data_IF_947326268916
#
_entry.id   IF_947326268916
#
_cell.length_a   1.000
_cell.length_b   1.000
_cell.length_c   1.000
_cell.angle_alpha   90.00
_cell.angle_beta   90.00
_cell.angle_gamma   90.00
#
_symmetry.space_group_name_H-M   'P 1'
#
loop_
_entity.id
_entity.type
_entity.pdbx_description
1 polymer ?
#
# COMPACT_ATOMS: atom_id res chain seq x y z
N UNK A 1 7.06 -6.30 3.22
CA UNK A 1 8.58 -7.70 2.22
C UNK A 1 9.49 -8.15 3.18
N UNK A 2 10.35 -7.12 3.67
CA UNK A 2 11.44 -7.11 4.39
C UNK A 2 11.27 -8.06 6.05
N UNK A 3 10.12 -7.65 6.45
CA UNK A 3 9.65 -8.26 7.71
C UNK A 3 9.46 -9.75 7.74
N UNK A 4 8.59 -9.69 6.51
CA UNK A 4 8.54 -10.87 6.47
C UNK A 4 9.54 -12.34 6.08
N UNK A 5 10.59 -11.75 4.92
CA UNK A 5 11.81 -12.43 5.05
C UNK A 5 12.49 -12.69 6.34
N UNK A 6 12.43 -11.70 6.84
CA UNK A 6 13.20 -12.20 8.20
C UNK A 6 12.12 -13.35 9.13
N UNK A 7 11.15 -12.87 9.37
CA UNK A 7 10.59 -13.74 10.06
C UNK A 7 10.56 -15.17 9.35
N UNK A 8 10.54 -15.54 8.01
CA UNK A 8 10.45 -16.61 7.55
C UNK A 8 11.75 -17.79 7.75
N UNK A 9 13.02 -16.57 7.68
CA UNK A 9 14.17 -17.34 8.34
C UNK A 9 14.28 -18.23 10.09
N UNK A 10 13.39 -16.83 10.57
CA UNK A 10 13.13 -17.43 11.82
C UNK A 10 12.56 -19.02 11.94
N UNK A 11 11.40 -18.65 10.98
CA UNK A 11 10.21 -20.21 11.28
C UNK A 11 10.61 -20.90 11.26
N UNK A 12 11.92 -20.72 9.61
CA UNK A 12 12.59 -22.10 9.32
C UNK A 12 12.97 -22.68 10.15
N UNK A 13 14.08 -21.79 10.53
CA UNK A 13 14.77 -22.74 11.87
C UNK A 13 14.37 -22.77 12.48
N UNK A 14 12.89 -22.69 13.55
CA UNK A 14 12.90 -22.98 14.91
C UNK A 14 11.47 -23.96 14.94
N UNK A 15 10.81 -24.06 13.35
CA UNK A 15 9.27 -24.89 13.25
C UNK A 15 9.23 -25.37 12.39
N UNK A 16 10.44 -26.11 11.33
CA UNK A 16 10.52 -26.77 10.24
C UNK A 16 10.03 -28.51 10.70
N UNK A 17 10.04 -28.44 11.91
CA UNK A 17 10.49 -30.09 12.57
C UNK A 17 9.15 -30.12 13.42
N UNK A 18 8.65 -29.22 13.73
CA UNK A 18 7.19 -29.44 14.61
C UNK A 18 5.80 -29.87 13.83
N UNK A 19 5.06 -31.03 14.80
CA UNK A 19 4.09 -31.79 14.75
C UNK A 19 3.22 -31.58 13.57
N UNK A 20 2.86 -31.74 12.41
CA UNK A 20 1.94 -31.63 11.45
C UNK A 20 0.46 -32.10 11.80
N UNK A 21 -0.13 -30.49 12.83
CA UNK A 21 -1.48 -30.72 13.13
C UNK A 21 -2.19 -29.18 13.21
N UNK A 22 -3.06 -29.07 13.46
CA UNK A 22 -4.70 -28.24 12.75
C UNK A 22 -3.92 -27.74 11.64
N UNK A 23 -3.57 -26.35 11.55
CA UNK A 23 -3.44 -25.08 10.90
C UNK A 23 -1.53 -25.89 9.76
N UNK A 24 -0.57 -26.57 10.37
CA UNK A 24 0.22 -26.76 9.40
C UNK A 24 0.20 -28.16 9.39
N UNK A 25 0.83 -28.23 7.67
CA UNK A 25 0.66 -29.44 6.91
C UNK A 25 1.69 -29.47 6.04
N UNK A 26 1.35 -30.56 4.87
CA UNK A 26 2.11 -30.54 3.98
C UNK A 26 2.62 -29.13 3.08
N UNK A 27 1.51 -28.47 2.80
CA UNK A 27 1.62 -27.67 1.85
C UNK A 27 1.78 -25.87 2.80
N UNK A 28 1.19 -26.22 3.93
CA UNK A 28 1.26 -24.88 5.14
C UNK A 28 2.28 -25.19 5.97
N UNK A 29 3.13 -25.00 5.44
CA UNK A 29 4.75 -25.17 6.93
C UNK A 29 5.77 -24.55 6.99
N UNK A 30 6.81 -24.79 7.78
CA UNK A 30 8.22 -24.18 7.96
C UNK A 30 9.21 -24.90 7.95
N UNK A 31 9.04 -25.52 6.67
CA UNK A 31 10.32 -26.43 5.89
C UNK A 31 10.95 -25.95 5.14
N UNK A 32 10.61 -25.25 4.02
CA UNK A 32 10.93 -24.28 3.02
C UNK A 32 10.78 -22.79 2.92
N UNK A 33 11.34 -22.19 2.43
CA UNK A 33 11.61 -20.60 2.45
C UNK A 33 10.31 -20.02 1.90
N UNK A 34 9.83 -20.92 0.82
CA UNK A 34 8.46 -20.62 0.33
C UNK A 34 7.62 -20.91 0.79
N UNK A 35 7.37 -22.47 1.87
CA UNK A 35 6.11 -22.45 2.35
C UNK A 35 6.06 -21.43 3.99
N UNK A 36 7.26 -20.98 4.34
CA UNK A 36 7.13 -20.03 5.33
C UNK A 36 6.67 -18.54 5.11
N UNK A 37 6.94 -18.25 3.74
CA UNK A 37 6.50 -16.90 3.24
C UNK A 37 5.05 -17.01 2.89
N UNK A 38 4.59 -18.06 2.49
CA UNK A 38 3.13 -18.62 2.16
C UNK A 38 2.16 -18.24 3.86
N UNK A 39 2.74 -19.09 4.69
CA UNK A 39 2.45 -19.23 5.58
C UNK A 39 2.20 -17.27 6.50
N UNK A 40 3.53 -17.06 6.39
CA UNK A 40 4.12 -15.41 6.73
C UNK A 40 2.58 -14.31 5.91
N UNK A 41 2.55 -14.70 4.88
CA UNK A 41 1.51 -13.50 3.61
C UNK A 41 0.22 -13.89 4.36
N UNK A 42 -0.89 -15.29 4.45
CA UNK A 42 -1.85 -15.78 5.68
C UNK A 42 -2.12 -14.55 6.51
N UNK A 43 -0.71 -14.79 8.12
CA UNK A 43 -0.98 -14.24 9.53
C UNK A 43 -0.81 -12.48 9.19
N UNK A 44 -0.11 -12.20 7.83
CA UNK A 44 -0.54 -10.85 7.39
C UNK A 44 -1.52 -10.02 7.76
N UNK A 45 -2.99 -10.66 7.53
CA UNK A 45 -4.41 -10.18 7.58
C UNK A 45 -4.64 -10.63 9.28
N UNK A 46 -3.89 -11.24 10.06
CA UNK A 46 -4.31 -11.96 11.14
C UNK A 46 -4.88 -13.13 11.38
N UNK A 47 -5.21 -13.86 9.84
CA UNK A 47 -5.94 -14.83 9.26
C UNK A 47 -5.28 -16.60 9.46
N UNK A 48 -5.71 -17.49 10.25
CA UNK A 48 -5.14 -18.45 11.29
C UNK A 48 -4.14 -18.86 11.39
N UNK A 49 -3.71 -17.89 12.28
CA UNK A 49 -2.36 -17.52 13.22
C UNK A 49 -2.51 -18.32 14.47
N UNK A 50 -3.86 -18.73 14.53
CA UNK A 50 -4.29 -20.23 15.98
C UNK A 50 -4.15 -21.26 15.80
N UNK A 51 -4.52 -21.34 14.12
CA UNK A 51 -3.93 -22.57 14.08
C UNK A 51 -2.46 -23.12 13.27
N UNK A 52 -2.14 -22.12 13.15
CA UNK A 52 -0.05 -22.15 13.18
C UNK A 52 -0.03 -22.31 14.58
N UNK A 53 -0.27 -21.46 15.41
CA UNK A 53 0.68 -21.25 16.60
C UNK A 53 0.18 -23.06 17.31
N UNK A 54 -1.09 -23.38 17.39
CA UNK A 54 -0.99 -24.46 18.32
C UNK A 54 -0.44 -25.59 17.88
N UNK A 55 0.07 -26.08 17.28
CA UNK A 55 1.10 -27.37 16.98
C UNK A 55 2.32 -26.96 17.92
N UNK A 56 2.85 -26.11 17.80
CA UNK A 56 4.39 -25.07 18.04
C UNK A 56 4.08 -25.04 19.27
N UNK A 57 3.00 -25.03 20.15
CA UNK A 57 2.60 -25.37 21.55
C UNK A 57 2.87 -26.52 22.57
N UNK A 58 2.56 -27.58 21.73
CA UNK A 58 3.07 -28.89 22.38
C UNK A 58 4.44 -29.40 22.30
N UNK A 59 4.89 -29.69 23.79
CA UNK A 59 5.93 -29.29 24.49
C UNK A 59 6.55 -30.25 25.01
N UNK A 60 5.67 -31.78 24.80
CA UNK A 60 6.16 -32.84 25.29
C UNK A 60 4.86 -34.19 25.31
N UNK A 61 4.95 -35.38 25.36
CA UNK A 61 3.94 -36.36 25.46
C UNK A 61 2.99 -36.03 25.48
N UNK A 62 1.64 -36.63 25.92
CA UNK A 62 1.58 -36.72 24.65
C UNK A 62 1.54 -36.72 23.46
N UNK A 63 1.53 -35.20 23.29
CA UNK A 63 1.62 -34.24 21.91
C UNK A 63 2.64 -33.93 21.18
N UNK A 64 3.88 -33.89 21.27
CA UNK A 64 4.46 -34.23 20.24
C UNK A 64 5.56 -35.86 20.96
N UNK A 65 6.88 -36.12 20.11
CA UNK A 65 7.56 -37.08 20.89
C UNK A 65 8.80 -36.64 20.66
N UNK A 66 9.44 -35.92 21.38
CA UNK A 66 10.97 -34.96 21.60
C UNK A 66 11.87 -36.34 20.77
N UNK A 67 11.88 -37.42 20.74
CA UNK A 67 12.76 -38.77 20.41
C UNK A 67 12.83 -39.00 18.69
N UNK A 68 11.68 -38.31 17.78
CA UNK A 68 11.02 -38.80 16.55
C UNK A 68 12.64 -38.67 15.50
N UNK A 69 12.75 -39.62 14.71
CA UNK A 69 13.87 -39.48 14.10
C UNK A 69 13.24 -39.05 12.60
N UNK A 70 13.81 -38.33 12.02
CA UNK A 70 13.50 -37.67 10.50
C UNK A 70 14.51 -38.20 9.50
N UNK A 71 14.76 -38.90 8.66
CA UNK A 71 15.54 -39.43 8.19
C UNK A 71 16.25 -38.36 7.23
N UNK A 72 17.22 -39.01 7.04
CA UNK A 72 18.31 -37.59 6.56
C UNK A 72 18.67 -36.16 7.22
N UNK A 73 18.12 -35.95 8.41
CA UNK A 73 18.64 -35.13 9.18
C UNK A 73 19.09 -35.44 10.65
N UNK A 74 19.87 -34.86 10.95
CA UNK A 74 20.46 -35.22 12.56
C UNK A 74 19.71 -34.58 13.94
N UNK A 75 18.05 -33.98 13.27
CA UNK A 75 17.84 -33.04 14.25
C UNK A 75 16.74 -34.47 15.00
N UNK A 76 16.52 -34.15 16.08
CA UNK A 76 15.28 -35.18 16.70
C UNK A 76 14.49 -34.14 17.24
N UNK A 77 13.22 -34.96 16.97
CA UNK A 77 11.79 -34.66 17.96
C UNK A 77 11.36 -33.63 17.02
N UNK A 78 9.59 -33.59 17.35
CA UNK A 78 8.93 -32.76 16.92
C UNK A 78 7.88 -31.75 17.71
N UNK A 79 8.60 -32.25 19.04
CA UNK A 79 8.13 -30.74 19.75
C UNK A 79 8.24 -29.29 19.21
N UNK A 80 7.36 -28.53 19.53
CA UNK A 80 7.48 -27.16 19.47
C UNK A 80 8.08 -26.64 21.25
N UNK A 81 8.38 -24.97 20.92
CA UNK A 81 8.73 -24.59 21.91
C UNK A 81 7.44 -23.31 22.18
N UNK A 82 6.65 -23.12 23.22
CA UNK A 82 5.91 -22.54 23.63
C UNK A 82 6.13 -20.99 23.97
N UNK A 83 6.92 -20.71 24.58
CA UNK A 83 8.01 -19.57 24.79
C UNK A 83 8.08 -18.77 23.44
N UNK A 84 9.00 -19.53 22.69
CA UNK A 84 9.32 -19.01 21.31
C UNK A 84 8.00 -18.44 20.58
N UNK A 85 7.46 -19.53 20.04
CA UNK A 85 6.09 -19.32 19.74
C UNK A 85 5.22 -18.33 19.63
N UNK A 86 5.09 -18.20 21.03
CA UNK A 86 3.73 -16.85 21.43
C UNK A 86 4.58 -15.57 21.36
N UNK A 87 6.13 -15.46 21.50
CA UNK A 87 6.53 -14.33 20.88
C UNK A 87 6.98 -13.96 19.70
N UNK A 88 7.49 -15.16 18.88
CA UNK A 88 7.57 -15.15 17.73
C UNK A 88 6.00 -14.59 16.91
N UNK A 89 5.04 -15.51 17.35
CA UNK A 89 3.57 -15.05 16.37
C UNK A 89 2.65 -13.93 16.56
N UNK A 90 2.89 -13.23 17.88
CA UNK A 90 2.44 -12.01 18.32
C UNK A 90 3.38 -11.25 18.49
N UNK A 91 4.52 -11.20 18.51
CA UNK A 91 5.66 -9.67 17.61
C UNK A 91 5.23 -9.71 16.19
N UNK A 92 5.12 -10.71 15.50
CA UNK A 92 4.74 -10.67 13.99
C UNK A 92 3.59 -9.90 13.22
N UNK A 93 2.55 -10.38 14.62
CA UNK A 93 1.27 -9.73 14.02
C UNK A 93 1.40 -8.06 14.57
N UNK A 94 1.49 -7.80 15.88
CA UNK A 94 1.94 -5.95 16.39
C UNK A 94 2.64 -5.74 14.81
N UNK A 95 3.62 -6.11 14.75
CA UNK A 95 4.84 -5.57 13.61
C UNK A 95 3.50 -5.38 12.47
N UNK A 96 3.17 -6.67 12.15
CA UNK A 96 2.51 -6.53 10.35
C UNK A 96 1.22 -5.39 10.37
N UNK A 97 0.64 -5.24 11.67
CA UNK A 97 -0.82 -4.89 11.88
C UNK A 97 0.00 -2.90 12.00
N UNK A 98 1.30 -2.73 12.38
CA UNK A 98 1.68 -1.51 12.16
C UNK A 98 2.01 -1.26 11.04
N UNK A 99 2.48 -1.81 10.45
CA UNK A 99 3.25 -1.55 9.02
C UNK A 99 2.12 -1.57 7.98
N UNK A 100 0.89 -1.73 8.00
CA UNK A 100 -0.42 -1.96 7.07
C UNK A 100 -1.26 -0.80 7.25
N UNK A 101 -0.96 -0.75 8.65
CA UNK A 101 -1.86 0.68 9.19
C UNK A 101 -1.50 1.73 8.89
N UNK A 102 -0.07 2.02 8.88
CA UNK A 102 0.67 2.98 8.83
C UNK A 102 0.59 3.35 7.38
N UNK A 103 0.79 2.28 6.16
CA UNK A 103 0.61 2.13 4.86
C UNK A 103 -0.68 2.95 4.58
N UNK A 104 -1.22 2.57 5.03
CA UNK A 104 -3.28 2.17 4.33
C UNK A 104 -3.22 3.93 4.82
N UNK A 105 -2.84 4.64 6.32
CA UNK A 105 -3.37 5.79 6.27
C UNK A 105 -2.35 6.86 5.19
N UNK A 106 -1.38 6.19 5.37
CA UNK A 106 -0.33 7.30 4.35
C UNK A 106 -0.84 6.94 2.99
N UNK A 107 -1.15 6.13 2.39
CA UNK A 107 -1.80 6.10 1.45
C UNK A 107 -3.15 7.06 1.02
N UNK A 108 -4.08 6.78 1.86
CA UNK A 108 -5.18 7.17 2.23
C UNK A 108 -4.89 9.45 2.23
N UNK A 109 -3.91 9.55 2.95
CA UNK A 109 -3.44 10.90 3.19
C UNK A 109 -3.28 11.62 1.85
N UNK A 110 -1.87 11.07 1.15
CA UNK A 110 -1.59 11.07 -0.15
C UNK A 110 -2.63 11.68 -1.29
N UNK A 111 -3.44 10.66 -1.02
CA UNK A 111 -5.19 10.30 -2.29
C UNK A 111 -6.08 11.85 -1.62
N UNK A 112 -5.92 12.11 -0.44
CA UNK A 112 -6.93 13.19 -0.52
C UNK A 112 -6.31 14.40 -0.34
N UNK A 113 -4.50 14.59 0.14
CA UNK A 113 -3.83 15.57 -0.29
C UNK A 113 -3.83 16.11 -1.91
N UNK A 114 -3.45 15.39 -2.74
CA UNK A 114 -3.83 14.91 -3.95
C UNK A 114 -5.29 15.61 -4.62
N UNK A 115 -6.34 15.15 -4.09
CA UNK A 115 -7.72 16.17 -4.42
C UNK A 115 -7.92 17.18 -3.82
N UNK A 116 -7.39 17.48 -2.94
CA UNK A 116 -7.32 18.55 -2.40
C UNK A 116 -6.64 20.25 -3.26
N UNK A 117 -5.32 19.56 -3.56
CA UNK A 117 -4.38 20.22 -4.18
C UNK A 117 -5.40 20.82 -5.46
N UNK A 118 -5.89 19.84 -6.44
CA UNK A 118 -6.61 19.67 -7.57
C UNK A 118 -8.21 20.76 -6.92
N UNK A 119 -8.89 20.62 -6.24
CA UNK A 119 -9.65 21.40 -5.48
C UNK A 119 -9.51 22.70 -5.16
N UNK A 120 -8.18 22.76 -5.26
CA UNK A 120 -7.76 24.50 -4.64
C UNK A 120 -7.11 25.14 -5.88
N UNK A 121 -6.84 24.68 -6.91
CA UNK A 121 -6.17 25.07 -8.53
C UNK A 121 -7.37 25.95 -8.72
N UNK A 122 -6.84 27.40 -8.65
CA UNK A 122 -7.78 28.86 -8.72
C UNK A 122 -8.83 28.56 -10.07
N UNK A 123 -8.31 27.91 -10.95
CA UNK A 123 -9.06 27.50 -12.28
C UNK A 123 -8.53 25.61 -12.85
N UNK A 124 -10.67 25.54 -12.58
CA UNK A 124 -10.74 24.38 -13.04
C UNK A 124 -10.94 23.66 -14.85
N UNK A 125 -11.05 22.58 -15.20
CA UNK A 125 -11.20 22.24 -16.06
C UNK A 125 -12.14 23.18 -16.95
N UNK A 126 -13.37 23.81 -16.37
CA UNK A 126 -14.27 24.09 -17.01
C UNK A 126 -13.73 25.45 -17.63
N UNK A 127 -12.57 26.24 -16.84
CA UNK A 127 -12.70 27.75 -16.85
C UNK A 127 -11.58 27.46 -18.29
N UNK A 128 -11.02 26.13 -18.48
CA UNK A 128 -10.09 26.20 -19.66
C UNK A 128 -11.19 25.65 -20.86
N UNK A 129 -11.93 25.04 -20.92
CA UNK A 129 -12.92 24.65 -21.68
C UNK A 129 -13.74 26.06 -22.03
N UNK A 130 -14.39 27.39 -21.64
CA UNK A 130 -14.55 28.52 -21.58
C UNK A 130 -13.65 29.09 -22.18
N UNK A 131 -12.53 29.28 -21.75
CA UNK A 131 -11.47 30.28 -22.46
C UNK A 131 -11.57 29.55 -23.83
N UNK A 132 -10.92 28.53 -24.50
CA UNK A 132 -11.31 27.77 -25.81
C UNK A 132 -12.33 28.14 -26.46
N UNK A 133 -13.91 27.98 -26.11
CA UNK A 133 -14.77 28.49 -26.62
C UNK A 133 -14.84 30.30 -27.25
N UNK A 134 -14.28 30.88 -25.67
CA UNK A 134 -14.38 32.19 -26.57
C UNK A 134 -12.37 32.13 -27.44
N UNK A 135 -11.76 32.00 -27.41
CA UNK A 135 -10.72 32.10 -28.15
C UNK A 135 -10.79 31.81 -29.89
N UNK A 136 -12.04 30.37 -30.11
CA UNK A 136 -12.54 30.08 -31.34
C UNK A 136 -13.54 31.44 -31.92
N UNK A 137 -14.11 32.51 -31.06
CA UNK A 137 -14.77 33.44 -31.88
C UNK A 137 -13.25 34.75 -32.55
N UNK A 138 -12.44 34.20 -31.72
CA UNK A 138 -11.48 34.95 -32.24
C UNK A 138 -10.10 34.81 -33.41
N UNK A 139 -9.78 33.58 -33.27
CA UNK A 139 -8.91 32.79 -33.98
C UNK A 139 -9.38 31.30 -34.54
N UNK A 140 -11.06 31.79 -35.16
CA UNK A 140 -11.79 30.66 -36.43
C UNK A 140 -11.13 29.33 -36.93
N UNK A 141 -9.75 29.91 -37.48
CA UNK A 141 -8.87 28.88 -38.48
C UNK A 141 -7.85 28.39 -37.59
N UNK A 142 -7.94 28.57 -36.18
CA UNK A 142 -6.88 28.35 -35.22
C UNK A 142 -5.61 28.41 -35.58
N UNK A 143 -5.19 29.69 -35.88
CA UNK A 143 -3.74 29.50 -36.33
C UNK A 143 -2.85 30.01 -34.84
N UNK A 144 -3.26 29.74 -33.58
CA UNK A 144 -3.15 30.10 -32.36
C UNK A 144 -2.61 31.38 -32.21
N UNK A 145 -3.06 32.41 -32.93
CA UNK A 145 -2.70 33.81 -32.95
C UNK A 145 -3.66 34.90 -33.08
N UNK A 146 -3.77 36.10 -32.85
CA UNK A 146 -4.85 36.94 -32.66
C UNK A 146 -4.23 38.57 -32.70
N UNK A 147 -4.67 39.14 -33.83
CA UNK A 147 -4.16 40.51 -33.62
C UNK A 147 -4.09 41.29 -32.38
N UNK A 148 -3.07 41.92 -32.15
CA UNK A 148 -3.04 42.61 -30.76
C UNK A 148 -3.97 43.90 -30.49
N UNK A 149 -4.82 44.18 -31.13
CA UNK A 149 -5.81 45.30 -31.38
C UNK A 149 -7.15 44.24 -31.06
N UNK A 150 -7.31 43.06 -30.85
CA UNK A 150 -8.19 42.14 -30.55
C UNK A 150 -8.22 41.72 -28.84
N UNK A 151 -6.81 41.97 -28.63
CA UNK A 151 -6.58 41.70 -27.49
C UNK A 151 -7.30 42.16 -26.07
N UNK A 152 -7.75 43.46 -26.15
CA UNK A 152 -8.66 44.03 -24.99
C UNK A 152 -9.94 43.59 -25.33
N UNK A 153 -10.40 43.34 -26.45
CA UNK A 153 -11.46 42.86 -26.30
C UNK A 153 -11.88 41.20 -26.45
N UNK A 154 -11.03 40.63 -26.60
CA UNK A 154 -10.93 39.13 -25.62
C UNK A 154 -10.64 38.66 -24.44
N UNK A 155 -9.70 39.94 -23.93
CA UNK A 155 -9.71 39.39 -21.95
C UNK A 155 -10.76 39.95 -21.76
N UNK A 156 -12.17 41.14 -21.94
CA UNK A 156 -13.31 41.15 -22.09
C UNK A 156 -14.23 40.67 -21.67
N UNK A 157 -14.08 39.63 -22.87
CA UNK A 157 -14.93 38.49 -23.32
C UNK A 157 -14.89 36.62 -22.67
N UNK A 158 -14.10 36.89 -21.74
CA UNK A 158 -13.67 35.61 -20.65
C UNK A 158 -14.66 35.84 -20.06
N UNK A 159 -15.43 35.20 -19.22
CA UNK A 159 -15.85 34.71 -17.93
C UNK A 159 -15.15 34.68 -16.55
N UNK A 160 -15.66 35.13 -15.54
CA UNK A 160 -14.98 35.24 -14.33
C UNK A 160 -14.44 33.83 -14.19
N UNK A 161 -13.39 33.27 -13.75
CA UNK A 161 -12.37 34.34 -12.60
C UNK A 161 -11.15 34.54 -13.89
N UNK A 162 -11.28 34.54 -15.09
CA UNK A 162 -10.16 34.97 -16.35
C UNK A 162 -10.59 36.29 -16.90
N UNK A 163 -12.10 36.68 -16.84
CA UNK A 163 -12.43 38.01 -16.99
C UNK A 163 -11.55 39.07 -16.54
N UNK A 164 -11.46 40.33 -17.58
CA UNK A 164 -10.76 41.63 -17.36
C UNK A 164 -11.61 42.53 -17.27
N UNK A 165 -12.14 43.25 -16.67
CA UNK A 165 -13.25 44.35 -16.63
C UNK A 165 -12.98 45.20 -16.64
N UNK A 166 -13.62 45.79 -17.65
CA UNK A 166 -13.20 47.70 -18.79
C UNK A 166 -13.27 48.72 -17.36
N UNK A 167 -12.38 49.50 -17.80
CA UNK A 167 -10.82 49.76 -17.96
C UNK A 167 -9.77 49.38 -17.70
N UNK A 168 -8.87 48.18 -18.36
CA UNK A 168 -7.87 47.72 -17.77
C UNK A 168 -6.47 48.07 -18.86
N UNK A 169 -6.59 48.78 -19.89
CA UNK A 169 -5.48 49.09 -20.57
C UNK A 169 -3.95 48.94 -20.06
N UNK A 170 -3.86 49.63 -18.66
CA UNK A 170 -2.61 49.61 -18.02
C UNK A 170 -2.61 47.96 -17.02
N UNK A 171 -3.36 47.23 -17.08
CA UNK A 171 -3.00 46.37 -16.18
C UNK A 171 -2.60 44.70 -17.63
N UNK A 172 -3.10 45.31 -18.99
CA UNK A 172 -2.76 44.65 -19.74
C UNK A 172 -1.22 44.65 -20.59
N UNK A 173 -0.69 45.68 -20.06
CA UNK A 173 0.28 46.16 -20.38
C UNK A 173 1.64 45.81 -19.28
N UNK A 174 1.42 45.42 -18.20
CA UNK A 174 1.84 45.30 -16.80
C UNK A 174 1.99 43.94 -16.71
N UNK A 175 1.39 42.79 -17.51
CA UNK A 175 0.99 41.37 -18.04
C UNK A 175 2.31 41.25 -19.00
#
# INVERSE_FOLDING_TARGET
FLVMFIYAIFGMSNFAYVKKEAGINDMFNFETFGNSMICLFQITTSAGWDGLLAPILNSGPPDCDPDKDHPGSSVKGDCGNPSVGIFYFVSYIIISFLVVVNMYIAVILENFSVATEESTEPLSEDDFEMFYEVWEKFDPDATQFIEYRKLSDFAAALDPPLLIAKPHKVQLIAM
#
